data_IF_696718514569
#
_entry.id   IF_696718514569
#
_cell.length_a   1.000
_cell.length_b   1.000
_cell.length_c   1.000
_cell.angle_alpha   90.00
_cell.angle_beta   90.00
_cell.angle_gamma   90.00
#
_symmetry.space_group_name_H-M   'P 1'
#
loop_
_entity.id
_entity.type
_entity.pdbx_description
1 polymer ?
#
# COMPACT_ATOMS: atom_id res chain seq x y z
N UNK A 1 13.88 -20.48 -15.58
CA UNK A 1 14.09 -19.30 -14.34
C UNK A 1 14.23 -20.12 -13.26
N UNK A 2 14.81 -20.37 -12.40
CA UNK A 2 14.29 -20.80 -11.01
C UNK A 2 14.36 -19.42 -10.30
N UNK A 3 13.16 -19.34 -9.59
CA UNK A 3 12.77 -18.15 -8.57
C UNK A 3 14.34 -17.87 -7.88
N UNK A 4 14.58 -16.44 -7.92
CA UNK A 4 15.40 -16.01 -7.42
C UNK A 4 15.17 -15.96 -5.59
N UNK A 5 16.10 -16.51 -4.92
CA UNK A 5 15.72 -16.58 -3.56
C UNK A 5 15.48 -14.88 -2.83
N UNK A 6 13.97 -15.06 -2.29
CA UNK A 6 13.46 -13.72 -1.82
C UNK A 6 12.33 -13.36 -2.12
N UNK A 7 12.11 -14.06 -3.29
CA UNK A 7 10.55 -13.29 -4.01
C UNK A 7 9.76 -14.21 -3.40
N UNK A 8 8.37 -13.70 -2.95
CA UNK A 8 7.19 -14.68 -2.17
C UNK A 8 6.74 -15.35 -2.67
N UNK A 9 6.64 -16.51 -2.83
CA UNK A 9 5.90 -17.63 -3.60
C UNK A 9 4.08 -17.27 -3.91
N UNK A 10 3.79 -17.33 -4.88
CA UNK A 10 2.22 -16.99 -5.04
C UNK A 10 1.41 -18.44 -4.93
N UNK A 11 0.33 -18.75 -4.69
CA UNK A 11 -0.38 -19.54 -5.01
C UNK A 11 -0.76 -19.73 -6.70
N UNK A 12 -0.03 -19.53 -7.33
CA UNK A 12 -0.65 -19.50 -9.39
C UNK A 12 -1.86 -20.22 -9.32
N UNK A 13 -1.94 -21.58 -9.06
CA UNK A 13 -3.45 -22.44 -8.74
C UNK A 13 -4.73 -21.41 -8.47
N UNK A 14 -4.79 -20.55 -7.42
CA UNK A 14 -5.74 -19.94 -7.45
C UNK A 14 -5.92 -18.30 -7.87
N UNK A 15 -4.96 -18.05 -8.26
CA UNK A 15 -4.71 -16.95 -8.76
C UNK A 15 -5.53 -16.80 -10.47
N UNK A 16 -4.43 -17.97 -11.34
CA UNK A 16 -5.00 -17.92 -12.88
C UNK A 16 -6.08 -17.66 -12.78
N UNK A 17 -6.25 -17.00 -14.08
CA UNK A 17 -7.87 -16.55 -14.37
C UNK A 17 -8.66 -16.03 -13.56
N UNK A 18 -8.26 -15.60 -12.25
CA UNK A 18 -9.22 -14.95 -11.28
C UNK A 18 -8.82 -13.75 -11.16
N UNK A 19 -10.47 -13.40 -11.13
CA UNK A 19 -10.86 -11.97 -11.81
C UNK A 19 -10.76 -10.82 -10.31
N UNK A 20 -9.97 -9.85 -10.40
CA UNK A 20 -9.61 -9.23 -9.10
C UNK A 20 -9.60 -7.70 -9.27
N UNK A 21 -10.63 -7.24 -8.71
CA UNK A 21 -10.66 -5.81 -8.38
C UNK A 21 -9.56 -5.28 -7.52
N UNK A 22 -8.94 -3.95 -8.16
CA UNK A 22 -7.51 -3.32 -7.52
C UNK A 22 -8.41 -2.00 -7.22
N UNK A 23 -8.52 -1.09 -6.35
CA UNK A 23 -8.88 -0.07 -6.02
C UNK A 23 -7.14 1.04 -5.74
N UNK A 24 -7.16 2.04 -5.88
CA UNK A 24 -5.89 2.30 -5.69
C UNK A 24 -4.35 2.08 -6.32
N UNK A 25 -4.69 1.24 -7.92
CA UNK A 25 -3.64 0.69 -8.26
C UNK A 25 -2.44 1.50 -8.51
N UNK A 26 -2.72 2.78 -8.44
CA UNK A 26 -1.79 3.80 -8.91
C UNK A 26 -0.80 4.58 -8.12
N UNK A 27 -1.35 3.75 -7.05
CA UNK A 27 -0.68 3.96 -5.13
C UNK A 27 0.68 3.16 -5.31
N UNK A 28 1.63 3.46 -4.19
CA UNK A 28 2.62 2.94 -4.06
C UNK A 28 2.63 1.25 -4.08
N UNK A 29 1.74 0.45 -3.00
CA UNK A 29 1.30 -0.75 -2.74
C UNK A 29 0.99 -0.95 -4.25
N UNK A 30 -0.67 -0.20 -4.20
CA UNK A 30 -1.35 -0.63 -5.76
C UNK A 30 -0.49 -1.23 -6.95
N UNK A 31 0.34 -0.53 -7.05
CA UNK A 31 1.49 -0.79 -8.30
C UNK A 31 2.02 -2.48 -8.33
N UNK A 32 2.36 -2.46 -6.90
CA UNK A 32 3.46 -3.68 -6.57
C UNK A 32 2.41 -4.77 -6.63
N UNK A 33 1.15 -4.82 -5.96
CA UNK A 33 0.16 -5.63 -6.01
C UNK A 33 -0.52 -6.21 -7.39
N UNK A 34 -0.70 -5.19 -8.20
CA UNK A 34 -1.02 -5.18 -9.79
C UNK A 34 -0.08 -6.07 -10.36
N UNK A 35 1.57 -5.72 -10.11
CA UNK A 35 2.52 -6.97 -10.52
C UNK A 35 2.25 -7.81 -10.18
N UNK A 36 2.46 -8.10 -9.00
CA UNK A 36 2.37 -9.45 -8.40
C UNK A 36 1.03 -10.33 -8.49
N UNK A 37 0.18 -9.85 -8.74
CA UNK A 37 -1.13 -10.52 -9.09
C UNK A 37 -0.96 -10.89 -10.95
N UNK A 38 -0.60 -10.02 -11.95
CA UNK A 38 0.18 -10.23 -13.23
C UNK A 38 1.25 -11.35 -13.16
N UNK A 39 1.62 -11.20 -12.13
CA UNK A 39 2.68 -12.58 -12.24
C UNK A 39 2.20 -13.97 -12.27
N UNK A 40 0.98 -13.50 -11.13
CA UNK A 40 0.39 -14.90 -10.85
C UNK A 40 -0.75 -15.32 -11.86
N UNK A 41 -0.79 -14.56 -12.92
CA UNK A 41 -1.62 -14.72 -13.79
C UNK A 41 -3.41 -14.32 -13.25
N UNK A 42 -3.68 -13.62 -12.87
CA UNK A 42 -4.92 -13.30 -12.42
C UNK A 42 -5.02 -12.32 -13.41
N UNK A 43 -6.35 -12.37 -13.49
CA UNK A 43 -7.22 -11.17 -14.56
C UNK A 43 -7.90 -10.23 -13.56
N UNK A 44 -6.59 -9.16 -14.24
CA UNK A 44 -7.11 -7.33 -12.56
C UNK A 44 -7.51 -6.40 -13.41
N UNK A 45 -8.78 -5.95 -12.83
CA UNK A 45 -9.21 -4.96 -12.84
C UNK A 45 -8.78 -3.55 -12.02
N UNK A 46 -8.60 -2.72 -12.93
CA UNK A 46 -7.93 -1.51 -12.07
C UNK A 46 -9.37 -0.10 -11.64
N UNK A 47 -9.93 0.05 -10.69
CA UNK A 47 -10.08 1.35 -10.66
C UNK A 47 -9.16 2.77 -10.69
N UNK A 48 -8.98 3.48 -11.69
CA UNK A 48 -8.75 4.74 -11.64
C UNK A 48 -9.30 5.98 -12.10
N UNK A 49 -9.34 6.64 -11.17
CA UNK A 49 -9.86 7.94 -10.48
C UNK A 49 -8.44 8.91 -11.47
N UNK A 50 -7.15 9.40 -10.98
CA UNK A 50 -6.73 10.25 -11.73
C UNK A 50 -5.66 9.75 -12.63
N UNK A 51 -5.27 10.29 -13.39
CA UNK A 51 -4.11 9.81 -14.62
C UNK A 51 -2.54 10.36 -13.71
N UNK A 52 -1.94 9.06 -13.35
CA UNK A 52 -0.37 9.57 -12.42
C UNK A 52 0.69 8.58 -13.31
N UNK A 53 0.96 9.77 -14.44
CA UNK A 53 1.90 9.77 -15.27
C UNK A 53 3.34 8.50 -15.05
N UNK A 54 3.84 9.18 -13.78
CA UNK A 54 4.95 8.69 -12.45
C UNK A 54 4.60 7.34 -11.98
N UNK A 55 3.51 6.82 -11.62
CA UNK A 55 3.28 5.72 -10.85
C UNK A 55 3.88 4.46 -10.97
N UNK A 56 4.29 3.86 -10.47
CA UNK A 56 4.72 2.72 -10.92
C UNK A 56 4.10 1.95 -12.14
N UNK A 57 2.73 1.39 -11.56
CA UNK A 57 2.11 0.73 -12.61
C UNK A 57 1.78 1.51 -13.98
N UNK A 58 2.52 2.83 -14.26
CA UNK A 58 2.30 3.34 -15.61
C UNK A 58 3.59 2.75 -16.02
N UNK A 59 4.73 3.36 -15.25
CA UNK A 59 5.99 3.06 -15.79
C UNK A 59 6.79 1.92 -16.10
N UNK A 60 5.94 0.69 -15.63
CA UNK A 60 6.59 -0.91 -15.93
C UNK A 60 5.64 -0.90 -17.45
N UNK A 61 4.49 -0.12 -17.47
CA UNK A 61 3.79 -0.83 -18.60
C UNK A 61 2.76 -1.95 -18.47
N UNK A 62 2.70 -2.21 -16.60
CA UNK A 62 2.27 -2.87 -16.27
C UNK A 62 0.42 -2.83 -16.37
N UNK A 63 0.13 -1.49 -16.55
CA UNK A 63 -1.22 -0.76 -17.03
C UNK A 63 -2.45 -1.01 -18.30
N UNK A 64 -0.88 -1.73 -19.52
CA UNK A 64 -1.52 -2.32 -20.35
C UNK A 64 -1.61 -3.39 -20.40
N UNK A 65 -2.19 -4.10 -19.08
CA UNK A 65 -1.96 -5.82 -19.15
C UNK A 65 -3.24 -5.71 -18.48
N UNK A 66 -3.93 -4.64 -17.91
CA UNK A 66 -4.65 -4.86 -16.88
C UNK A 66 -6.43 -4.37 -17.27
N UNK A 67 -7.41 -4.62 -17.29
CA UNK A 67 -8.50 -3.97 -17.63
C UNK A 67 -8.74 -2.73 -16.44
N UNK A 68 -9.15 -1.48 -17.00
CA UNK A 68 -8.74 -0.20 -16.57
C UNK A 68 -10.25 1.00 -17.12
N UNK A 69 -10.73 0.34 -15.36
CA UNK A 69 -12.07 1.19 -15.53
C UNK A 69 -11.52 2.63 -15.01
N UNK A 70 -12.60 3.48 -15.59
CA UNK A 70 -12.32 4.97 -15.20
C UNK A 70 -13.62 5.31 -14.01
N UNK A 71 -12.98 5.38 -12.68
CA UNK A 71 -14.12 5.83 -11.65
C UNK A 71 -13.38 6.15 -10.44
N UNK A 72 -14.22 6.50 -9.23
CA UNK A 72 -14.43 7.63 -8.19
C UNK A 72 -14.45 6.33 -6.93
N UNK A 73 -13.94 5.96 -6.30
CA UNK A 73 -14.65 4.98 -5.08
C UNK A 73 -15.73 5.31 -4.77
N UNK A 74 -15.68 6.93 -4.44
CA UNK A 74 -17.32 7.40 -3.92
C UNK A 74 -18.77 7.38 -5.13
N UNK A 75 -18.15 6.24 -6.05
CA UNK A 75 -19.31 6.23 -7.49
C UNK A 75 -19.81 4.99 -6.97
N UNK A 76 -20.91 4.75 -6.35
CA UNK A 76 -21.71 3.83 -5.87
C UNK A 76 -22.24 2.42 -7.39
N UNK A 77 -23.00 3.47 -8.17
CA UNK A 77 -23.15 2.62 -9.55
C UNK A 77 -21.96 2.36 -10.69
N UNK A 78 -20.76 3.34 -10.47
CA UNK A 78 -19.76 2.36 -11.05
C UNK A 78 -18.94 1.33 -10.07
N UNK A 79 -19.18 1.28 -9.07
CA UNK A 79 -18.73 0.09 -8.37
C UNK A 79 -19.69 -0.91 -8.30
N UNK A 80 -20.41 -1.12 -8.34
CA UNK A 80 -21.67 -2.17 -8.69
C UNK A 80 -21.39 -2.55 -10.46
N UNK A 81 -21.32 -1.62 -11.11
CA UNK A 81 -20.71 -2.32 -12.39
C UNK A 81 -20.34 -2.98 -12.47
N UNK A 82 -18.56 -2.11 -11.92
CA UNK A 82 -17.73 -3.22 -12.29
C UNK A 82 -17.32 -4.43 -11.84
N UNK A 83 -18.16 -4.44 -10.27
CA UNK A 83 -18.25 -6.08 -9.94
C UNK A 83 -19.15 -7.34 -10.68
N UNK A 84 -20.00 -6.64 -11.28
CA UNK A 84 -21.15 -7.39 -12.39
C UNK A 84 -20.35 -7.24 -13.45
N UNK A 85 -19.72 -6.16 -14.10
CA UNK A 85 -19.53 -6.84 -15.75
C UNK A 85 -17.79 -7.26 -15.39
N UNK A 86 -17.34 -7.24 -14.79
CA UNK A 86 -16.09 -7.85 -14.58
C UNK A 86 -15.97 -9.57 -14.47
N UNK A 87 -17.09 -10.17 -13.97
CA UNK A 87 -17.98 -10.88 -12.42
C UNK A 87 -16.45 -10.77 -11.06
N UNK A 88 -16.23 -10.04 -10.84
CA UNK A 88 -15.19 -9.95 -9.86
C UNK A 88 -15.31 -10.72 -8.48
N UNK A 89 -14.60 -11.77 -7.99
CA UNK A 89 -14.13 -12.25 -7.33
C UNK A 89 -13.78 -12.10 -6.19
N UNK A 90 -12.14 -11.64 -6.21
CA UNK A 90 -11.66 -10.75 -5.26
C UNK A 90 -11.61 -9.27 -5.22
N UNK A 91 -11.40 -8.73 -4.15
CA UNK A 91 -11.26 -7.13 -3.77
C UNK A 91 -10.02 -7.21 -2.85
N UNK A 92 -9.38 -5.62 -3.76
CA UNK A 92 -8.24 -5.10 -3.33
C UNK A 92 -8.28 -4.23 -2.74
N UNK A 93 -8.48 -3.19 -1.96
CA UNK A 93 -9.37 -2.07 -1.77
C UNK A 93 -7.74 -1.43 -0.93
N UNK A 94 -7.19 -0.87 -1.69
CA UNK A 94 -6.30 0.39 -1.25
C UNK A 94 -6.21 1.71 -1.92
N UNK A 95 -7.07 2.29 -2.36
CA UNK A 95 -7.60 3.78 -2.68
C UNK A 95 -7.87 3.91 -1.30
N UNK A 96 -7.38 5.38 -1.21
CA UNK A 96 -7.31 6.31 0.03
C UNK A 96 -6.31 7.51 -0.29
N UNK A 97 -6.88 8.20 0.50
CA UNK A 97 -5.81 9.53 0.35
C UNK A 97 -4.94 9.27 1.73
N UNK A 98 -3.89 8.96 1.12
CA UNK A 98 -2.18 8.84 2.58
C UNK A 98 -1.83 9.62 2.97
N UNK A 99 -1.44 11.15 2.29
CA UNK A 99 -0.90 12.00 2.40
C UNK A 99 -1.26 13.08 4.03
N UNK A 100 -0.86 12.66 4.92
CA UNK A 100 -1.01 13.34 6.52
C UNK A 100 -1.39 15.48 5.85
N UNK A 101 -0.50 15.67 4.99
CA UNK A 101 -0.22 17.19 5.04
C UNK A 101 -1.21 17.55 3.85
N UNK A 102 -1.62 16.33 3.26
CA UNK A 102 -3.21 17.14 2.25
C UNK A 102 -4.52 16.87 3.55
N UNK A 103 -4.87 15.80 3.88
CA UNK A 103 -5.24 15.27 4.98
C UNK A 103 -5.75 16.44 6.00
N UNK A 104 -5.06 16.93 6.47
CA UNK A 104 -4.50 17.86 7.26
C UNK A 104 -5.36 19.45 6.81
N UNK A 105 -5.04 19.54 5.43
CA UNK A 105 -5.28 20.67 4.92
C UNK A 105 -6.90 20.82 4.43
N UNK A 106 -7.21 19.48 3.77
CA UNK A 106 -8.30 18.88 3.11
C UNK A 106 -9.17 17.74 3.80
N UNK A 107 -9.71 18.00 5.40
CA UNK A 107 -9.86 16.95 6.06
C UNK A 107 -11.95 16.36 5.17
N UNK A 108 -12.25 17.05 4.18
CA UNK A 108 -13.51 16.88 3.85
C UNK A 108 -13.17 15.42 2.49
N UNK A 109 -12.36 16.05 1.60
CA UNK A 109 -11.77 15.06 0.80
C UNK A 109 -11.71 13.94 0.91
N UNK A 110 -10.58 13.53 2.07
CA UNK A 110 -9.65 12.64 3.21
C UNK A 110 -10.74 11.75 3.34
N UNK A 111 -11.87 12.03 4.21
CA UNK A 111 -13.00 11.52 4.93
C UNK A 111 -14.31 11.28 3.82
N UNK A 112 -14.48 11.61 3.10
CA UNK A 112 -14.88 11.27 1.57
C UNK A 112 -14.31 10.06 0.58
N UNK A 113 -13.03 10.27 0.20
CA UNK A 113 -12.58 9.26 0.06
C UNK A 113 -11.91 8.03 0.73
N UNK A 114 -11.68 8.41 2.01
CA UNK A 114 -11.36 6.72 2.91
C UNK A 114 -12.61 6.28 3.85
N UNK A 115 -13.59 7.82 4.13
CA UNK A 115 -14.64 6.95 4.85
C UNK A 115 -16.04 6.37 4.02
N UNK A 116 -16.29 7.58 2.84
CA UNK A 116 -17.44 7.50 2.47
C UNK A 116 -17.15 6.22 1.20
N UNK A 117 -15.90 6.21 0.83
CA UNK A 117 -15.55 5.40 -0.95
C UNK A 117 -15.61 3.95 0.02
N UNK A 118 -14.91 3.33 1.18
CA UNK A 118 -14.95 2.32 1.86
C UNK A 118 -16.40 1.90 2.35
N UNK A 119 -17.25 2.63 2.87
CA UNK A 119 -18.32 2.20 2.76
C UNK A 119 -19.70 1.77 1.49
N UNK A 120 -19.36 2.80 0.44
CA UNK A 120 -19.45 2.36 -0.63
C UNK A 120 -19.26 1.08 -1.42
N UNK A 121 -18.28 0.77 -1.29
CA UNK A 121 -17.27 -0.58 -2.24
C UNK A 121 -17.88 -1.56 -1.23
N UNK A 122 -17.81 -1.34 0.18
CA UNK A 122 -18.74 -2.58 1.51
C UNK A 122 -20.10 -2.87 0.79
N UNK A 123 -20.84 -1.47 0.25
CA UNK A 123 -22.42 -2.40 0.10
C UNK A 123 -22.36 -3.05 -1.48
N UNK A 124 -21.89 -2.12 -2.15
CA UNK A 124 -21.46 -2.29 -3.64
C UNK A 124 -20.75 -4.48 -3.32
N UNK A 125 -19.84 -4.55 -2.69
CA UNK A 125 -19.18 -6.02 -2.28
C UNK A 125 -20.70 -7.07 -2.46
N UNK A 126 -21.73 -6.32 -0.79
CA UNK A 126 -22.44 -6.97 -0.49
C UNK A 126 -23.79 -7.66 -1.13
N UNK A 127 -23.83 -6.51 -1.95
CA UNK A 127 -25.23 -6.38 -3.23
C UNK A 127 -24.38 -7.32 -4.32
N UNK A 128 -23.29 -7.86 -4.75
CA UNK A 128 -22.60 -8.48 -5.49
C UNK A 128 -22.49 -10.08 -4.67
N UNK A 129 -22.94 -11.00 -5.96
CA UNK A 129 -23.06 -12.71 -5.63
C UNK A 129 -22.08 -13.45 -5.85
N UNK A 130 -21.14 -12.49 -6.25
CA UNK A 130 -19.98 -12.88 -7.21
C UNK A 130 -18.44 -12.45 -6.10
N UNK A 131 -18.81 -12.06 -5.01
CA UNK A 131 -17.54 -11.63 -4.52
C UNK A 131 -17.60 -12.49 -3.15
N UNK A 132 -15.96 -13.07 -2.95
CA UNK A 132 -15.57 -14.11 -2.33
C UNK A 132 -14.38 -13.91 -1.45
N UNK A 133 -13.94 -12.73 -1.60
CA UNK A 133 -12.88 -12.03 -0.66
C UNK A 133 -12.52 -10.69 -0.90
N UNK A 134 -12.34 -9.94 0.13
CA UNK A 134 -12.40 -8.32 0.27
C UNK A 134 -11.22 -8.53 1.50
N UNK A 135 -9.88 -7.81 0.62
CA UNK A 135 -9.12 -7.22 1.23
C UNK A 135 -8.66 -5.67 1.46
N UNK A 136 -8.71 -5.09 2.81
CA UNK A 136 -8.76 -3.23 3.26
C UNK A 136 -7.79 -3.37 3.90
N UNK A 137 -6.82 -2.42 3.57
CA UNK A 137 -6.09 -1.24 3.57
C UNK A 137 -6.09 -0.51 4.85
N UNK A 138 -5.95 -1.12 5.99
CA UNK A 138 -5.99 0.22 7.21
C UNK A 138 -4.94 0.26 7.28
N UNK A 139 -4.33 0.94 8.45
CA UNK A 139 -2.85 1.39 8.67
C UNK A 139 -2.39 1.23 10.31
N UNK A 140 -1.52 0.95 10.74
CA UNK A 140 -0.89 1.43 12.05
C UNK A 140 -1.37 2.93 12.99
N UNK A 141 -1.50 3.76 11.76
CA UNK A 141 -2.08 5.45 12.28
C UNK A 141 -4.01 4.76 12.99
N UNK A 142 -4.30 4.31 12.12
CA UNK A 142 -5.73 3.91 13.17
C UNK A 142 -5.45 3.64 14.13
N UNK A 143 -4.56 2.99 15.14
CA UNK A 143 -4.54 3.03 16.48
C UNK A 143 -4.41 4.45 17.26
N UNK A 144 -3.63 5.36 16.22
CA UNK A 144 -3.44 6.62 17.08
C UNK A 144 -2.58 6.51 18.09
N UNK A 145 -2.13 7.49 18.75
CA UNK A 145 -1.10 7.65 19.88
C UNK A 145 -1.30 6.86 21.19
N UNK A 146 -1.30 5.32 20.98
CA UNK A 146 -1.56 4.60 22.34
C UNK A 146 -0.13 4.17 22.98
N UNK A 147 -0.54 4.40 24.33
CA UNK A 147 0.38 4.54 25.30
C UNK A 147 1.17 3.27 25.72
N UNK A 148 0.32 1.60 25.50
CA UNK A 148 1.42 0.25 25.35
C UNK A 148 1.63 0.20 24.00
N UNK A 149 3.00 -0.10 23.73
CA UNK A 149 3.76 -0.70 22.47
C UNK A 149 4.09 -1.96 22.71
N UNK A 150 4.38 -2.80 21.76
CA UNK A 150 3.59 -2.48 20.39
C UNK A 150 2.28 -2.43 20.26
N UNK A 151 1.52 -1.81 18.95
CA UNK A 151 0.35 -2.52 19.00
C UNK A 151 -0.07 -3.52 18.69
N UNK A 152 -0.92 -4.49 19.55
CA UNK A 152 -1.64 -5.49 18.99
C UNK A 152 -3.11 -5.45 18.03
N UNK A 153 -3.62 -6.31 17.09
CA UNK A 153 -4.95 -6.17 16.90
C UNK A 153 -6.45 -5.75 17.77
N UNK A 154 -6.00 -6.12 19.02
CA UNK A 154 -6.95 -5.71 20.20
C UNK A 154 -6.74 -4.02 20.82
N UNK A 155 -5.69 -3.44 20.54
CA UNK A 155 -5.24 -2.22 20.53
C UNK A 155 -6.68 -1.30 20.52
N UNK A 156 -7.46 -0.45 20.98
CA UNK A 156 -8.53 0.34 20.65
C UNK A 156 -8.47 0.82 19.26
N UNK A 157 -8.61 1.25 18.40
CA UNK A 157 -9.14 2.28 17.34
C UNK A 157 -8.96 3.54 17.80
N UNK A 158 -8.28 4.24 17.85
CA UNK A 158 -8.56 5.77 18.29
C UNK A 158 -7.73 6.88 17.85
N UNK A 159 -7.57 7.38 16.00
CA UNK A 159 -7.17 8.03 15.50
C UNK A 159 -7.58 9.32 16.16
N UNK A 160 -6.85 10.32 16.13
CA UNK A 160 -7.19 11.70 16.36
C UNK A 160 -6.66 12.63 14.96
N UNK A 161 -5.87 12.74 14.07
CA UNK A 161 -5.81 13.53 13.16
C UNK A 161 -6.39 12.88 11.75
N UNK A 162 -7.35 13.57 10.83
CA UNK A 162 -7.71 13.46 9.67
C UNK A 162 -7.67 12.62 9.36
N UNK A 163 -6.34 11.56 8.68
CA UNK A 163 -6.19 10.96 8.07
C UNK A 163 -6.23 9.21 9.03
N UNK A 164 -5.69 9.18 10.19
CA UNK A 164 -5.55 8.34 11.54
C UNK A 164 -7.28 7.83 11.48
N UNK A 165 -8.14 9.36 11.70
CA UNK A 165 -9.66 9.12 12.10
C UNK A 165 -10.29 7.81 10.85
N UNK A 166 -9.54 8.81 9.89
CA UNK A 166 -10.19 8.18 8.17
C UNK A 166 -10.16 6.41 8.02
N UNK A 167 -9.04 6.21 8.50
CA UNK A 167 -8.85 4.91 8.62
C UNK A 167 -9.32 3.98 9.73
N UNK A 168 -9.27 4.62 10.81
CA UNK A 168 -9.96 3.59 12.06
C UNK A 168 -11.66 3.83 11.70
N UNK A 169 -12.05 4.61 10.90
CA UNK A 169 -13.27 4.60 10.55
C UNK A 169 -13.60 3.74 9.37
N UNK A 170 -12.84 3.42 8.48
CA UNK A 170 -12.72 2.37 7.36
C UNK A 170 -12.61 1.24 7.88
N UNK A 171 -11.63 1.23 8.77
CA UNK A 171 -11.54 -0.35 9.73
C UNK A 171 -12.64 -0.78 10.27
N UNK A 172 -12.98 0.13 11.13
CA UNK A 172 -14.30 -0.51 11.76
C UNK A 172 -15.63 -0.57 10.81
N UNK A 173 -15.60 -0.11 9.57
CA UNK A 173 -17.29 -0.13 8.32
C UNK A 173 -16.70 -1.27 8.09
N UNK A 174 -15.64 -1.62 7.68
CA UNK A 174 -15.38 -3.29 7.02
C UNK A 174 -15.24 -4.28 8.08
N UNK A 175 -15.20 -4.58 9.46
CA UNK A 175 -15.37 -5.15 9.92
C UNK A 175 -17.07 -5.16 10.50
N UNK A 176 -17.59 -3.94 10.71
CA UNK A 176 -18.99 -4.06 10.89
C UNK A 176 -19.90 -4.98 9.58
N UNK A 177 -19.55 -4.63 8.19
CA UNK A 177 -20.10 -5.50 7.48
C UNK A 177 -19.50 -6.69 7.35
N UNK A 178 -18.40 -7.39 7.69
CA UNK A 178 -18.19 -9.02 7.99
C UNK A 178 -19.30 -9.23 9.31
N UNK A 179 -19.17 -8.92 10.49
CA UNK A 179 -19.88 -9.06 11.43
C UNK A 179 -21.60 -8.91 11.42
N UNK A 180 -21.72 -7.70 10.55
CA UNK A 180 -23.73 -8.03 10.90
C UNK A 180 -24.35 -8.40 9.33
N UNK A 181 -23.20 -8.48 8.47
CA UNK A 181 -23.56 -8.78 7.12
C UNK A 181 -23.06 -10.50 6.37
N UNK A 182 -21.87 -10.81 6.91
CA UNK A 182 -21.23 -11.85 7.24
C UNK A 182 -20.47 -11.66 5.46
N UNK A 183 -20.19 -10.92 5.18
CA UNK A 183 -18.92 -10.12 4.25
C UNK A 183 -17.83 -10.91 4.54
N UNK A 184 -17.26 -11.52 3.14
CA UNK A 184 -16.10 -11.89 3.66
C UNK A 184 -14.86 -10.94 3.45
N UNK A 185 -14.65 -10.08 4.24
CA UNK A 185 -13.94 -9.45 4.64
C UNK A 185 -12.86 -9.41 5.46
N UNK A 186 -11.63 -9.30 5.63
CA UNK A 186 -10.33 -8.48 6.38
C UNK A 186 -9.74 -7.62 5.94
N UNK A 187 -8.81 -6.77 7.74
CA UNK A 187 -8.77 -5.86 7.28
C UNK A 187 -7.10 -6.04 7.25
N UNK A 188 -5.85 -5.41 7.05
CA UNK A 188 -4.73 -5.13 7.05
C UNK A 188 -4.18 -4.01 7.50
N UNK A 189 -3.58 -4.15 9.09
CA UNK A 189 -2.82 -3.19 9.63
C UNK A 189 -1.25 -2.53 9.59
N UNK A 190 -1.32 -1.94 8.19
CA UNK A 190 0.72 -2.04 8.25
C UNK A 190 1.22 -0.87 8.86
N UNK A 191 2.71 -1.36 9.29
CA UNK A 191 3.42 -0.03 9.15
C UNK A 191 3.79 0.87 7.82
N UNK A 192 5.30 1.81 7.90
CA UNK A 192 5.25 2.90 7.02
C UNK A 192 6.23 1.99 6.12
N UNK A 193 5.05 2.06 4.90
CA UNK A 193 5.39 1.21 3.59
C UNK A 193 6.49 1.89 2.98
N UNK A 194 7.89 1.18 2.46
CA UNK A 194 8.55 1.57 1.62
C UNK A 194 9.21 1.20 0.30
N UNK A 195 9.51 1.05 -0.51
CA UNK A 195 10.10 0.98 -1.68
C UNK A 195 10.29 1.89 -2.62
N UNK A 196 10.29 1.38 -3.62
CA UNK A 196 10.55 1.55 -5.15
C UNK A 196 9.14 2.24 -5.92
N UNK A 197 9.18 3.16 -6.57
CA UNK A 197 7.70 4.46 -6.88
C UNK A 197 7.34 4.79 -6.16
N UNK A 198 8.14 5.21 -4.63
CA UNK A 198 7.20 5.95 -3.85
C UNK A 198 7.81 7.55 -3.78
N UNK A 199 6.95 8.10 -5.01
CA UNK A 199 7.80 9.79 -5.56
C UNK A 199 7.05 11.08 -4.30
N UNK A 200 6.61 10.69 -2.86
CA UNK A 200 6.60 11.56 -2.16
C UNK A 200 7.69 11.92 -1.49
N UNK A 201 8.89 12.57 -1.67
CA UNK A 201 10.00 12.90 -1.52
C UNK A 201 9.91 13.94 0.16
N UNK A 202 8.73 14.22 0.56
CA UNK A 202 8.27 14.53 1.90
C UNK A 202 8.85 13.24 2.61
N UNK A 203 8.91 12.00 2.40
CA UNK A 203 9.23 10.88 3.28
C UNK A 203 10.76 10.59 3.54
N UNK A 204 10.84 10.16 4.27
CA UNK A 204 12.33 9.80 4.70
C UNK A 204 13.19 9.26 3.83
N UNK A 205 12.73 8.01 2.99
CA UNK A 205 13.00 7.26 2.67
C UNK A 205 13.55 7.77 0.79
N UNK A 206 12.65 7.95 0.19
CA UNK A 206 12.64 8.84 -0.93
C UNK A 206 13.65 10.19 -0.86
N UNK A 207 12.62 10.73 -0.08
CA UNK A 207 13.78 12.08 0.59
C UNK A 207 15.50 11.73 0.74
N UNK A 208 15.79 10.89 1.28
CA UNK A 208 17.16 10.71 1.80
C UNK A 208 17.90 10.35 0.00
N UNK A 209 17.31 9.23 -0.70
CA UNK A 209 17.79 8.89 -1.71
C UNK A 209 18.16 9.70 -2.96
N UNK A 210 17.04 10.94 -3.24
CA UNK A 210 17.14 12.09 -3.76
C UNK A 210 18.26 12.62 -3.63
N UNK A 211 18.27 12.89 -2.22
CA UNK A 211 19.12 14.14 -1.80
C UNK A 211 20.47 13.44 -2.32
N UNK A 212 20.98 12.58 -1.85
CA UNK A 212 22.12 11.80 -2.12
C UNK A 212 22.47 11.19 -3.51
N UNK A 213 21.68 10.95 -4.44
CA UNK A 213 21.39 10.96 -5.73
C UNK A 213 21.92 12.63 -6.23
N UNK A 214 21.51 13.91 -5.64
CA UNK A 214 21.84 14.78 -6.05
C UNK A 214 23.38 15.49 -5.46
N UNK A 215 23.70 14.85 -4.51
CA UNK A 215 24.90 15.24 -3.60
C UNK A 215 24.70 15.78 -2.61
N UNK A 216 23.33 16.15 -2.53
CA UNK A 216 22.97 16.74 -1.50
C UNK A 216 23.09 16.00 0.44
N UNK A 217 23.07 17.02 1.30
CA UNK A 217 22.78 16.31 2.55
C UNK A 217 21.44 15.90 2.90
N UNK A 218 20.88 14.97 3.40
CA UNK A 218 19.72 14.68 3.62
C UNK A 218 19.11 15.86 4.85
N UNK A 219 18.26 15.77 4.78
CA UNK A 219 17.79 16.76 5.99
C UNK A 219 16.70 16.32 6.60
N UNK A 220 16.68 15.41 8.02
CA UNK A 220 15.71 15.06 9.00
C UNK A 220 15.19 16.01 9.47
N UNK A 221 13.52 16.41 9.62
CA UNK A 221 12.88 17.36 9.96
C UNK A 221 12.80 17.47 11.84
N UNK A 222 12.50 15.91 12.11
CA UNK A 222 12.58 15.74 13.87
C UNK A 222 13.92 15.59 14.35
N UNK A 223 14.35 15.59 15.81
CA UNK A 223 15.73 15.35 15.96
C UNK A 223 16.42 13.76 15.83
N UNK A 224 15.41 13.64 14.88
CA UNK A 224 16.25 12.08 14.56
C UNK A 224 15.60 11.16 15.74
N UNK A 225 15.11 10.84 16.80
CA UNK A 225 14.97 9.62 17.82
C UNK A 225 13.63 8.79 17.28
N UNK A 226 12.89 9.58 16.82
CA UNK A 226 11.47 8.47 16.43
C UNK A 226 11.25 7.67 15.76
N UNK A 227 11.00 6.37 16.28
CA UNK A 227 10.81 4.54 16.19
C UNK A 227 9.67 4.50 15.03
N UNK A 228 9.57 4.10 13.93
CA UNK A 228 8.75 3.55 13.50
C UNK A 228 9.17 2.12 12.49
N UNK A 229 8.24 1.44 12.35
CA UNK A 229 8.21 0.19 11.53
C UNK A 229 8.21 0.60 10.35
N UNK A 230 9.00 -0.18 9.43
CA UNK A 230 9.42 0.25 7.62
C UNK A 230 9.47 -1.34 7.68
N UNK A 231 7.94 -0.95 6.24
CA UNK A 231 7.28 -2.42 5.54
C UNK A 231 7.68 -2.19 4.50
N UNK A 232 8.70 -3.03 3.83
CA UNK A 232 9.00 -3.51 2.25
C UNK A 232 7.92 -3.63 1.47
N UNK A 233 7.80 -2.58 0.30
CA UNK A 233 5.88 -2.56 -0.33
C UNK A 233 6.37 -4.27 -1.39
N UNK A 234 7.04 -4.95 -1.29
CA UNK A 234 7.24 -6.37 -2.27
C UNK A 234 6.20 -7.20 -1.11
N UNK A 235 7.06 -7.32 -0.12
CA UNK A 235 6.22 -8.14 1.40
C UNK A 235 4.67 -7.97 1.27
N UNK A 236 4.56 -6.60 1.66
CA UNK A 236 3.06 -5.65 1.28
C UNK A 236 2.80 -6.51 0.33
N UNK A 237 2.50 -6.23 -0.87
CA UNK A 237 2.12 -6.70 -1.97
C UNK A 237 1.27 -8.55 -1.86
N UNK A 238 2.61 -9.16 -1.63
CA UNK A 238 2.94 -10.40 -1.13
C UNK A 238 1.91 -10.76 0.14
N UNK A 239 1.78 -9.94 1.07
CA UNK A 239 1.02 -10.29 2.29
C UNK A 239 -0.39 -10.45 2.18
N UNK A 240 -0.91 -9.44 1.23
CA UNK A 240 -2.51 -9.01 0.67
C UNK A 240 -2.64 -10.17 -0.45
N UNK A 241 -2.17 -10.78 -1.08
CA UNK A 241 -2.30 -11.81 -1.59
C UNK A 241 -2.37 -12.84 -0.57
N UNK A 242 -1.06 -13.17 0.08
CA UNK A 242 -1.63 -14.78 1.00
C UNK A 242 -2.89 -14.48 1.64
N UNK A 243 -3.18 -13.26 2.40
CA UNK A 243 -4.60 -12.91 3.31
C UNK A 243 -6.00 -13.53 2.67
N UNK A 244 -5.75 -13.17 0.80
CA UNK A 244 -6.85 -13.30 0.25
C UNK A 244 -6.71 -14.76 0.22
N UNK A 245 -5.34 -15.62 -0.55
CA UNK A 245 -5.86 -16.86 -0.22
C UNK A 245 -6.00 -18.25 0.79
N UNK A 246 -5.73 -17.09 2.35
CA UNK A 246 -5.99 -17.75 3.37
C UNK A 246 -7.53 -17.60 3.73
N UNK A 247 -8.14 -16.42 3.36
CA UNK A 247 -9.68 -16.71 3.66
C UNK A 247 -10.51 -17.61 2.34
N UNK A 248 -9.87 -17.44 1.46
CA UNK A 248 -10.59 -18.66 0.36
C UNK A 248 -10.90 -20.04 1.32
N UNK A 249 -9.82 -20.69 1.68
CA UNK A 249 -9.14 -22.16 2.46
C UNK A 249 -9.88 -21.73 4.37
N UNK A 250 -10.61 -19.93 4.42
CA UNK A 250 -10.24 -20.71 6.05
C UNK A 250 -11.66 -19.22 6.25
N UNK A 251 -12.80 -19.92 5.76
CA UNK A 251 -14.08 -18.87 6.02
C UNK A 251 -13.85 -18.04 7.93
N UNK A 252 -13.71 -18.93 8.35
CA UNK A 252 -13.20 -18.40 9.69
C UNK A 252 -12.22 -16.77 10.01
N UNK A 253 -11.36 -16.79 9.13
CA UNK A 253 -10.64 -15.42 9.18
C UNK A 253 -11.95 -14.35 8.90
N UNK A 254 -13.20 -13.80 8.20
CA UNK A 254 -14.02 -13.16 7.63
C UNK A 254 -14.35 -12.05 9.27
N UNK A 255 -13.78 -10.88 8.68
CA UNK A 255 -13.97 -10.09 10.06
C UNK A 255 -12.62 -9.79 10.73
N UNK A 256 -11.81 -10.51 10.48
CA UNK A 256 -10.75 -10.35 11.29
C UNK A 256 -9.86 -9.14 10.82
N UNK A 257 -9.11 -8.39 11.75
CA UNK A 257 -7.89 -7.79 11.32
C UNK A 257 -6.14 -7.89 11.50
N UNK A 258 -5.50 -7.96 10.80
CA UNK A 258 -4.11 -8.06 10.50
C UNK A 258 -3.20 -6.97 10.78
N UNK A 259 -2.23 -7.46 11.79
CA UNK A 259 -1.42 -6.21 11.92
C UNK A 259 -0.17 -7.43 10.84
N UNK A 260 0.66 -6.00 9.82
CA UNK A 260 1.86 -6.77 8.80
C UNK A 260 2.83 -5.93 9.16
N UNK A 261 3.86 -6.78 9.87
CA UNK A 261 4.80 -6.20 10.13
C UNK A 261 6.52 -6.46 9.81
N UNK A 262 7.72 -5.75 9.98
CA UNK A 262 9.10 -6.75 10.24
C UNK A 262 9.19 -6.99 11.51
N UNK A 263 8.16 -6.24 12.62
CA UNK A 263 8.68 -5.82 13.86
C UNK A 263 10.24 -5.74 13.85
N UNK A 264 10.57 -4.71 13.43
CA UNK A 264 12.27 -4.04 13.26
C UNK A 264 11.63 -2.38 13.41
N UNK A 265 12.55 -2.43 15.03
CA UNK A 265 11.96 -1.07 15.38
C UNK A 265 13.56 0.17 15.10
N UNK A 266 13.20 0.96 14.15
CA UNK A 266 14.30 1.98 13.33
C UNK A 266 14.33 3.17 14.04
N UNK A 267 15.09 4.37 14.34
CA UNK A 267 14.99 5.51 14.60
C UNK A 267 15.18 6.12 13.25
N UNK A 268 14.47 7.23 13.14
CA UNK A 268 14.84 7.69 11.98
C UNK A 268 16.18 8.35 11.43
N UNK A 269 17.04 8.60 12.35
CA UNK A 269 18.79 8.58 12.13
C UNK A 269 19.21 7.31 11.56
N UNK A 270 18.58 6.19 12.59
CA UNK A 270 19.50 4.91 12.33
C UNK A 270 19.17 4.59 10.92
N UNK A 271 17.85 5.07 10.18
CA UNK A 271 17.25 4.23 9.15
C UNK A 271 18.18 5.17 8.14
N UNK A 272 18.54 6.30 8.36
CA UNK A 272 19.23 7.50 7.53
C UNK A 272 20.52 7.22 7.34
N UNK A 273 21.21 6.38 8.36
CA UNK A 273 22.79 6.28 8.55
C UNK A 273 22.78 5.22 7.43
N UNK A 274 21.55 4.06 7.60
CA UNK A 274 21.71 2.90 7.19
C UNK A 274 21.96 3.27 5.24
N UNK A 275 20.74 3.97 4.98
CA UNK A 275 20.30 4.29 3.47
C UNK A 275 22.17 5.22 2.68
N UNK A 276 22.55 6.35 4.21
CA UNK A 276 23.66 6.79 3.39
C UNK A 276 25.16 5.51 2.75
N UNK A 277 24.87 4.29 3.98
CA UNK A 277 25.92 3.08 3.87
C UNK A 277 26.13 2.52 2.98
N UNK A 278 25.06 2.11 2.87
CA UNK A 278 24.14 1.46 1.65
C UNK A 278 24.72 1.77 0.26
N UNK A 279 24.90 3.29 -0.07
CA UNK A 279 24.84 4.36 -1.07
C UNK A 279 26.27 4.47 -1.26
N UNK A 280 27.02 3.62 -0.14
CA UNK A 280 28.67 4.09 -0.14
C UNK A 280 28.59 5.81 -0.63
N UNK A 281 28.26 6.75 0.73
CA UNK A 281 28.63 7.87 0.53
C UNK A 281 29.14 8.85 1.60
N UNK A 282 29.67 9.65 1.66
CA UNK A 282 30.09 10.35 3.20
C UNK A 282 29.30 11.69 3.32
N UNK A 283 28.40 11.96 2.66
CA UNK A 283 27.62 12.75 3.31
C UNK A 283 26.64 12.72 4.54
N UNK A 284 26.92 13.53 5.63
CA UNK A 284 25.92 13.75 6.65
C UNK A 284 24.38 14.21 6.71
N UNK A 285 23.48 13.84 7.83
CA UNK A 285 22.40 14.34 7.79
C UNK A 285 22.39 15.24 8.34
N UNK A 286 21.44 16.55 7.84
CA UNK A 286 21.18 17.96 8.98
C UNK A 286 20.10 17.75 9.53
N UNK A 287 20.36 17.93 10.81
CA UNK A 287 18.61 17.34 12.05
C UNK A 287 18.20 18.57 12.20
N UNK A 288 17.24 19.09 12.26
CA UNK A 288 16.47 20.20 12.19
C UNK A 288 15.79 20.53 13.48
N UNK A 289 15.47 19.03 14.02
CA UNK A 289 14.77 19.14 15.30
C UNK A 289 12.89 20.14 15.64
N UNK A 290 12.35 20.10 14.48
CA UNK A 290 11.42 21.11 13.67
C UNK A 290 10.52 20.50 14.09
N UNK A 291 10.09 19.07 13.86
CA UNK A 291 9.26 17.98 13.79
C UNK A 291 7.86 18.66 15.39
N UNK A 292 6.89 19.28 15.28
CA UNK A 292 6.10 18.88 16.63
C UNK A 292 4.65 18.17 15.94
N UNK A 293 4.01 17.48 17.03
CA UNK A 293 2.49 17.24 17.18
C UNK A 293 2.66 15.38 16.12
N UNK A 294 3.62 14.39 16.45
CA UNK A 294 4.12 13.43 15.60
C UNK A 294 4.34 12.54 16.86
N UNK A 295 3.40 11.08 16.94
CA UNK A 295 3.52 10.39 17.45
C UNK A 295 5.27 9.37 17.18
N UNK A 296 5.83 10.11 18.65
CA UNK A 296 7.40 9.76 18.49
C UNK A 296 7.85 7.79 18.87
N UNK A 297 6.98 7.13 19.06
CA UNK A 297 7.23 5.78 18.92
C UNK A 297 6.22 4.50 18.36
N UNK A 298 6.02 4.41 17.18
CA UNK A 298 5.27 3.72 16.49
C UNK A 298 5.75 1.99 15.75
N UNK A 299 5.01 1.30 16.34
CA UNK A 299 5.54 -0.33 16.03
C UNK A 299 4.52 -1.16 16.48
N UNK A 300 4.46 -2.35 15.71
CA UNK A 300 3.31 -3.05 15.76
C UNK A 300 3.58 -4.64 16.06
N UNK A 301 2.90 -5.29 16.61
CA UNK A 301 3.10 -6.86 16.71
C UNK A 301 2.46 -7.51 15.85
N UNK A 302 3.18 -8.39 15.18
CA UNK A 302 3.02 -9.27 13.88
C UNK A 302 2.27 -10.58 14.56
N UNK A 303 2.46 -10.70 15.51
CA UNK A 303 2.25 -12.18 16.21
C UNK A 303 0.95 -13.14 15.94
N UNK A 304 0.05 -12.38 15.44
CA UNK A 304 -1.16 -12.83 15.25
C UNK A 304 -1.22 -13.35 13.77
N UNK A 305 -0.82 -12.52 12.74
CA UNK A 305 -0.08 -13.04 11.37
C UNK A 305 0.60 -14.17 10.98
N UNK A 306 1.72 -14.09 11.79
CA UNK A 306 2.56 -15.53 12.28
C UNK A 306 1.96 -17.07 12.36
N UNK A 307 1.09 -16.34 13.52
CA UNK A 307 0.26 -18.08 13.82
C UNK A 307 -1.09 -18.44 13.44
N UNK A 308 -1.93 -17.33 13.09
CA UNK A 308 -3.19 -17.63 11.95
C UNK A 308 -2.62 -17.87 10.53
N UNK A 309 -2.10 -16.84 9.92
CA UNK A 309 -1.58 -16.69 8.35
C UNK A 309 -0.62 -17.74 8.07
N UNK A 310 0.25 -18.38 9.42
CA UNK A 310 2.19 -18.25 8.85
C UNK A 310 2.66 -17.60 7.85
N UNK A 311 2.63 -16.51 8.16
CA UNK A 311 2.98 -15.48 7.35
C UNK A 311 4.09 -14.63 7.71
N UNK A 312 5.39 -14.44 7.16
CA UNK A 312 6.47 -13.79 7.54
C UNK A 312 7.21 -12.96 6.61
N UNK A 313 7.42 -11.94 6.57
CA UNK A 313 8.57 -11.38 5.45
C UNK A 313 9.55 -11.52 4.81
N UNK A 314 9.65 -11.84 3.81
CA UNK A 314 10.79 -12.21 3.10
C UNK A 314 12.07 -10.81 3.18
N UNK A 315 11.96 -10.43 3.38
CA UNK A 315 13.15 -9.09 2.59
C UNK A 315 13.53 -8.34 4.48
N UNK A 316 14.95 -8.79 4.23
CA UNK A 316 15.40 -7.87 5.93
C UNK A 316 15.17 -6.52 5.44
N UNK A 317 15.21 -5.08 6.19
CA UNK A 317 15.39 -4.00 6.05
C UNK A 317 16.57 -3.70 4.51
N UNK A 318 17.77 -4.32 5.45
CA UNK A 318 18.90 -4.20 4.12
C UNK A 318 18.38 -4.76 2.81
N UNK A 319 17.93 -5.22 2.46
CA UNK A 319 18.00 -6.04 1.23
C UNK A 319 16.37 -4.94 0.34
N UNK A 320 15.51 -4.81 1.10
CA UNK A 320 14.49 -3.83 1.03
C UNK A 320 15.37 -2.29 0.58
N UNK A 321 16.18 -1.71 1.13
CA UNK A 321 16.68 -0.42 1.02
C UNK A 321 17.65 -0.81 -0.56
N UNK A 322 17.96 -1.98 -0.34
CA UNK A 322 19.51 -1.97 -1.63
C UNK A 322 18.23 -2.19 -2.41
N UNK A 323 16.94 -3.17 -3.00
CA UNK A 323 16.39 -2.69 -4.00
C UNK A 323 15.99 -1.25 -4.22
N UNK A 324 15.35 -0.82 -2.94
CA UNK A 324 14.41 0.65 -3.28
C UNK A 324 15.63 1.98 -3.78
N UNK A 325 16.77 1.62 -3.55
CA UNK A 325 18.14 3.00 -3.69
C UNK A 325 18.56 2.11 -5.51
N UNK A 326 18.39 0.60 -5.98
CA UNK A 326 18.22 0.53 -7.41
C UNK A 326 17.54 0.95 -8.10
N UNK A 327 16.14 1.38 -7.62
CA UNK A 327 14.81 1.78 -7.95
C UNK A 327 15.24 2.97 -8.87
N UNK A 328 15.66 3.63 -7.14
CA UNK A 328 15.50 5.48 -7.76
C UNK A 328 16.64 5.77 -8.64
N UNK A 329 17.64 4.77 -8.56
CA UNK A 329 18.62 4.88 -9.68
C UNK A 329 18.04 5.11 -11.13
N UNK A 330 17.74 3.80 -11.64
CA UNK A 330 16.94 3.62 -12.39
C UNK A 330 15.71 4.53 -12.89
N UNK A 331 14.92 5.37 -12.20
CA UNK A 331 14.46 6.30 -11.86
C UNK A 331 14.56 7.67 -12.78
N UNK A 332 15.86 7.95 -11.98
CA UNK A 332 16.42 9.43 -12.35
C UNK A 332 17.53 9.15 -13.54
N UNK A 333 18.18 7.79 -13.95
CA UNK A 333 18.76 7.30 -15.01
C UNK A 333 17.84 7.98 -16.58
N UNK A 334 16.85 6.96 -16.40
CA UNK A 334 15.50 7.07 -17.39
C UNK A 334 15.03 8.46 -17.69
N UNK A 335 14.76 9.26 -16.58
CA UNK A 335 14.74 10.77 -16.57
C UNK A 335 15.27 11.58 -16.96
N UNK A 336 16.44 11.33 -17.19
CA UNK A 336 18.00 12.56 -17.23
C UNK A 336 18.08 12.30 -19.12
N UNK A 337 17.77 10.84 -19.89
CA UNK A 337 17.68 10.73 -20.97
C UNK A 337 16.28 10.68 -22.06
N UNK A 338 15.55 11.75 -22.12
CA UNK A 338 14.04 11.94 -22.32
C UNK A 338 14.03 11.54 -23.89
N UNK A 339 15.24 11.17 -24.57
CA UNK A 339 15.06 10.45 -25.79
C UNK A 339 14.78 9.20 -26.50
N UNK A 340 14.09 8.28 -24.74
CA UNK A 340 13.66 7.18 -25.60
C UNK A 340 12.30 6.70 -24.87
N UNK A 341 11.90 7.46 -24.37
CA UNK A 341 10.94 7.05 -25.00
C UNK A 341 9.69 8.07 -25.70
N UNK A 342 9.24 6.98 -26.44
CA UNK A 342 7.83 6.92 -27.58
C UNK A 342 6.83 6.37 -27.26
N UNK A 343 5.81 7.06 -26.61
CA UNK A 343 4.96 7.31 -25.90
C UNK A 343 4.17 7.01 -27.02
N UNK A 344 3.22 5.52 -26.83
CA UNK A 344 2.36 5.09 -27.96
C UNK A 344 1.29 5.90 -28.26
N UNK A 345 1.31 6.51 -29.55
CA UNK A 345 0.48 7.28 -30.21
C UNK A 345 -0.69 6.38 -30.24
N UNK A 346 -1.81 6.77 -29.15
CA UNK A 346 -3.42 6.77 -29.02
C UNK A 346 -3.96 6.46 -30.33
N UNK A 347 -4.37 5.09 -31.07
CA UNK A 347 -5.30 5.01 -32.38
C UNK A 347 -6.59 5.31 -31.64
N UNK A 348 -6.75 6.56 -31.80
CA UNK A 348 -7.88 7.03 -32.26
C UNK A 348 -9.26 6.89 -32.72
N UNK A 349 -9.96 5.60 -32.48
CA UNK A 349 -11.31 4.69 -32.75
C UNK A 349 -12.04 5.90 -33.24
N UNK A 350 -11.92 5.35 -34.77
CA UNK A 350 -12.70 5.89 -35.18
C UNK A 350 -14.47 6.12 -35.16
N UNK A 351 -15.28 7.14 -34.72
CA UNK A 351 -16.70 6.38 -34.87
C UNK A 351 -17.24 6.16 -36.26
N UNK A 352 -17.90 5.35 -36.51
CA UNK A 352 -18.92 4.75 -37.30
C UNK A 352 -20.09 4.40 -36.70
#
# INVERSE_FOLDING_TARGET
MNPTAGTPSHNIDFWRDRPVLVTGATGLVGGWLVKSLLQAQADVVCLVRDWTPNAEIMRSGDLDRVNVVRGDICDQDCLERVLGEFEISTVMHLAAQTIVGIANRNPVSTFEANIGGTWKLMEACRRSPKVEQIVVASSDKAYGDAKVLPYTEDTPLAGMHPYDVSKSCGDLIAQTYANTYGLPVCVTRCGNFYGGGDLNWNRIIPGTIRSVIRGESPVIRSDGSFVRDYFYVEDGAAAYMHLAEQMAARPELNGEAFNLSTEIQVSVLELVDAILSEMGTSLKPVVRGEASHEIQHQYLDASKARNWLNWQPAFSLKKGLTRTIQWYHNYFQANQNPCNTTLPVGRAAAAA
#
